data_IF_688942355427
#
_entry.id   IF_688942355427
#
_cell.length_a   1.000
_cell.length_b   1.000
_cell.length_c   1.000
_cell.angle_alpha   90.00
_cell.angle_beta   90.00
_cell.angle_gamma   90.00
#
_symmetry.space_group_name_H-M   'P 1'
#
loop_
_entity.id
_entity.type
_entity.pdbx_description
1 polymer ?
#
# COMPACT_ATOMS: atom_id res chain seq x y z
N UNK A 1 -71.33 4.86 20.81
CA UNK A 1 -72.37 4.99 21.99
C UNK A 1 -71.53 4.78 23.42
N UNK A 2 -71.54 5.66 24.46
CA UNK A 2 -71.63 5.36 25.38
C UNK A 2 -70.22 4.50 26.49
N UNK A 3 -69.16 4.87 26.69
CA UNK A 3 -68.95 4.72 28.40
C UNK A 3 -69.05 3.25 28.85
N UNK A 4 -68.46 2.86 29.49
CA UNK A 4 -67.86 2.43 31.01
C UNK A 4 -66.42 1.91 31.20
N UNK A 5 -65.52 3.13 31.90
CA UNK A 5 -64.58 3.01 32.77
C UNK A 5 -65.08 1.85 33.92
N UNK A 6 -64.06 1.18 34.63
CA UNK A 6 -63.25 1.36 35.74
C UNK A 6 -61.69 0.55 35.80
N UNK A 7 -60.36 0.88 35.75
CA UNK A 7 -59.96 1.47 37.23
C UNK A 7 -59.25 0.40 38.24
N UNK A 8 -57.84 0.78 38.11
CA UNK A 8 -57.37 0.10 39.50
C UNK A 8 -55.97 -0.68 39.08
N UNK A 9 -54.69 0.25 38.78
CA UNK A 9 -54.09 0.94 39.93
C UNK A 9 -53.18 0.62 40.10
N UNK A 10 -51.48 1.11 39.62
CA UNK A 10 -50.60 0.80 40.36
C UNK A 10 -49.44 1.41 38.97
N UNK A 11 -49.71 2.81 39.79
CA UNK A 11 -48.29 3.54 39.38
C UNK A 11 -47.01 3.26 39.21
N UNK A 12 -45.86 2.83 38.77
CA UNK A 12 -44.46 3.45 39.04
C UNK A 12 -43.94 4.47 37.96
N UNK A 13 -43.54 5.75 38.03
CA UNK A 13 -42.82 6.75 37.09
C UNK A 13 -41.52 6.42 37.83
N UNK A 14 -40.93 6.30 36.35
CA UNK A 14 -39.09 7.01 35.92
C UNK A 14 -38.85 7.11 35.06
N UNK A 15 -38.81 7.88 33.46
CA UNK A 15 -38.03 8.49 33.07
C UNK A 15 -36.78 7.77 32.96
N UNK A 16 -36.24 7.33 31.78
CA UNK A 16 -35.09 8.58 31.58
C UNK A 16 -33.85 7.43 31.52
N UNK A 17 -33.05 8.27 30.15
CA UNK A 17 -31.22 8.24 29.87
C UNK A 17 -30.83 6.97 29.53
N UNK A 18 -30.24 6.89 28.24
CA UNK A 18 -28.93 6.67 27.85
C UNK A 18 -27.98 6.90 28.36
N UNK A 19 -27.28 5.59 28.47
CA UNK A 19 -25.93 5.91 28.58
C UNK A 19 -25.08 4.86 27.29
N UNK A 20 -24.07 5.52 26.37
CA UNK A 20 -23.24 6.54 26.30
C UNK A 20 -22.11 5.75 27.10
N UNK A 21 -20.97 5.54 26.78
CA UNK A 21 -19.58 5.33 26.96
C UNK A 21 -19.22 5.26 28.27
N UNK A 22 -18.84 3.26 28.70
CA UNK A 22 -18.08 3.25 29.38
C UNK A 22 -16.80 3.37 29.35
N UNK A 23 -16.17 4.50 29.44
CA UNK A 23 -14.34 4.54 29.10
C UNK A 23 -14.31 4.38 30.89
N UNK A 24 -13.47 3.17 30.61
CA UNK A 24 -12.59 2.49 32.13
C UNK A 24 -11.37 3.59 31.98
N UNK A 25 -10.99 4.64 32.78
CA UNK A 25 -10.31 5.00 32.99
C UNK A 25 -9.26 4.66 34.62
N UNK A 26 -8.89 3.79 34.60
CA UNK A 26 -8.10 3.33 35.22
C UNK A 26 -6.42 4.06 35.37
N UNK A 27 -6.54 5.21 36.72
CA UNK A 27 -5.78 5.97 37.18
C UNK A 27 -4.95 5.13 38.60
N UNK A 28 -4.21 4.77 37.79
CA UNK A 28 -2.96 3.87 38.83
C UNK A 28 -2.00 4.63 39.63
N UNK A 29 -2.13 5.55 40.68
CA UNK A 29 -1.53 5.43 42.12
C UNK A 29 -0.17 4.52 42.18
N UNK A 30 1.44 5.39 42.01
CA UNK A 30 2.31 4.67 42.44
C UNK A 30 2.74 4.24 43.58
N UNK A 31 3.01 3.10 43.78
CA UNK A 31 3.82 2.65 45.15
C UNK A 31 5.53 2.09 44.46
N UNK A 32 6.25 2.83 45.05
CA UNK A 32 7.67 2.62 44.24
C UNK A 32 8.41 1.45 44.93
N UNK A 33 7.70 0.24 45.50
CA UNK A 33 8.57 -0.77 46.19
C UNK A 33 8.29 -2.34 45.68
N UNK A 34 9.24 -2.70 44.44
CA UNK A 34 9.17 -4.13 43.71
C UNK A 34 9.11 -4.06 42.79
N UNK A 35 10.23 -3.03 41.98
CA UNK A 35 10.63 -3.89 40.23
C UNK A 35 10.83 -5.36 39.87
N UNK A 36 9.70 -5.84 40.33
CA UNK A 36 9.42 -7.20 39.57
C UNK A 36 9.83 -6.54 37.82
N UNK A 37 10.45 -7.46 36.66
CA UNK A 37 10.86 -7.56 35.78
C UNK A 37 9.52 -7.84 35.07
N UNK A 38 8.11 -7.79 35.46
CA UNK A 38 6.63 -7.76 34.73
C UNK A 38 6.80 -7.10 33.80
N UNK A 39 5.95 -7.50 32.85
CA UNK A 39 5.79 -6.98 31.41
C UNK A 39 5.11 -5.68 31.48
N UNK A 40 4.78 -5.16 32.71
CA UNK A 40 4.12 -4.10 32.57
C UNK A 40 4.08 -2.35 31.89
N UNK A 41 5.52 -2.90 31.76
CA UNK A 41 6.27 -1.07 31.12
C UNK A 41 6.22 -1.83 29.55
N UNK A 42 5.97 -2.83 29.02
CA UNK A 42 5.87 -3.05 27.67
C UNK A 42 4.86 -3.49 27.30
N UNK A 43 3.66 -3.32 28.36
CA UNK A 43 2.00 -3.43 28.21
C UNK A 43 1.90 -1.86 27.92
N UNK A 44 2.44 -0.93 28.94
CA UNK A 44 2.32 1.00 28.43
C UNK A 44 2.57 0.91 27.06
N UNK A 45 3.57 0.80 26.98
CA UNK A 45 4.13 1.02 25.43
C UNK A 45 3.41 0.62 24.62
N UNK A 46 3.10 -0.70 24.67
CA UNK A 46 2.27 -1.33 23.39
C UNK A 46 1.02 -0.37 23.19
N UNK A 47 0.62 -0.40 23.93
CA UNK A 47 -1.20 0.78 24.53
C UNK A 47 -0.68 1.88 23.74
N UNK A 48 0.20 2.53 23.72
CA UNK A 48 0.39 3.82 23.31
C UNK A 48 0.68 3.70 21.40
N UNK A 49 1.47 2.97 21.20
CA UNK A 49 1.42 2.25 20.11
C UNK A 49 0.41 2.09 19.29
N UNK A 50 -0.90 1.64 19.96
CA UNK A 50 -1.89 0.76 19.45
C UNK A 50 -2.67 1.47 17.47
N UNK A 51 -2.54 2.45 17.73
CA UNK A 51 -3.05 3.71 16.59
C UNK A 51 -1.90 3.92 15.38
N UNK A 52 -0.65 4.32 16.31
CA UNK A 52 0.59 4.93 15.41
C UNK A 52 1.13 4.14 14.77
N UNK A 53 1.19 3.11 15.04
CA UNK A 53 2.18 1.85 14.57
C UNK A 53 1.94 0.30 15.30
N UNK A 54 0.60 -0.54 15.17
CA UNK A 54 0.33 -1.51 15.24
C UNK A 54 1.09 -2.85 15.27
N UNK A 55 1.92 -2.47 14.63
CA UNK A 55 3.14 -3.69 14.17
C UNK A 55 4.09 -3.42 15.68
N UNK A 56 4.52 -2.69 15.71
CA UNK A 56 5.40 -2.43 17.21
C UNK A 56 4.09 -2.92 18.67
N UNK A 57 3.27 -2.41 18.55
CA UNK A 57 2.18 -2.38 19.38
C UNK A 57 1.98 -4.01 19.39
N UNK A 58 2.27 -4.94 18.93
CA UNK A 58 1.63 -6.40 18.77
C UNK A 58 3.08 -6.48 18.99
N UNK A 59 3.95 -6.44 18.85
CA UNK A 59 5.56 -6.82 19.35
C UNK A 59 5.40 -6.89 20.77
N UNK A 60 5.51 -5.18 21.09
CA UNK A 60 5.37 -5.22 22.43
C UNK A 60 4.43 -5.84 23.59
N UNK A 61 3.33 -6.04 22.83
CA UNK A 61 2.47 -6.85 23.90
C UNK A 61 2.35 -8.42 24.07
N UNK A 62 3.54 -9.36 22.83
CA UNK A 62 4.00 -10.36 22.76
C UNK A 62 5.05 -10.70 24.07
N UNK A 63 5.79 -9.08 23.75
CA UNK A 63 6.72 -8.85 24.91
C UNK A 63 6.71 -8.94 25.97
N UNK A 64 5.46 -8.43 26.53
CA UNK A 64 4.85 -8.09 27.84
C UNK A 64 4.40 -8.88 27.87
N UNK A 65 3.82 -10.01 27.63
CA UNK A 65 3.05 -11.51 27.99
C UNK A 65 3.98 -12.41 28.29
N UNK A 66 5.55 -12.64 27.55
CA UNK A 66 6.48 -13.61 27.74
C UNK A 66 7.10 -13.18 28.85
N UNK A 67 7.27 -11.67 29.47
CA UNK A 67 7.75 -11.26 30.96
C UNK A 67 7.29 -11.31 31.95
N UNK A 68 6.04 -12.01 31.85
CA UNK A 68 4.95 -12.21 33.40
C UNK A 68 3.87 -10.69 33.34
N UNK A 69 2.85 -10.87 33.23
CA UNK A 69 1.87 -10.20 33.45
C UNK A 69 1.28 -10.43 34.60
N UNK A 70 0.83 -9.93 35.50
CA UNK A 70 -0.45 -9.94 36.32
C UNK A 70 -2.03 -10.19 35.39
N UNK A 71 -2.76 -11.13 36.36
CA UNK A 71 -3.47 -12.03 35.34
C UNK A 71 -4.75 -11.12 34.70
N UNK A 72 -4.86 -10.02 35.58
CA UNK A 72 -5.75 -8.53 34.47
C UNK A 72 -4.92 -8.34 33.36
N UNK A 73 -3.58 -8.10 33.51
CA UNK A 73 -3.30 -7.20 32.27
C UNK A 73 -2.65 -8.19 31.40
N UNK A 74 -2.42 -9.73 31.49
CA UNK A 74 -2.29 -10.84 30.81
C UNK A 74 -3.37 -10.83 30.15
N UNK A 75 -5.05 -11.16 30.60
CA UNK A 75 -5.47 -11.36 29.83
C UNK A 75 -6.31 -9.79 28.83
N UNK A 76 -6.20 -8.75 29.25
CA UNK A 76 -6.20 -7.55 28.52
C UNK A 76 -5.16 -7.74 27.05
N UNK A 77 -3.56 -7.87 27.48
CA UNK A 77 -2.97 -7.87 26.64
C UNK A 77 -3.38 -9.14 25.65
N UNK A 78 -3.63 -10.49 25.68
CA UNK A 78 -4.25 -11.29 24.88
C UNK A 78 -5.36 -10.59 24.11
N UNK A 79 -6.19 -10.27 25.12
CA UNK A 79 -7.30 -10.22 23.83
C UNK A 79 -7.11 -8.65 23.08
N UNK A 80 -6.10 -7.44 23.48
CA UNK A 80 -5.35 -6.63 22.62
C UNK A 80 -4.65 -7.15 21.26
N UNK A 81 -3.87 -8.26 21.44
CA UNK A 81 -3.39 -8.76 20.43
C UNK A 81 -4.29 -9.43 19.53
N UNK A 82 -5.23 -9.82 19.77
CA UNK A 82 -6.37 -10.56 18.96
C UNK A 82 -6.97 -9.32 18.33
N UNK A 83 -7.53 -8.37 18.75
CA UNK A 83 -7.89 -7.18 17.81
C UNK A 83 -6.94 -6.23 16.99
N UNK A 84 -6.25 -6.19 17.71
CA UNK A 84 -4.79 -5.51 16.77
C UNK A 84 -4.74 -6.38 15.23
N UNK A 85 -4.67 -7.97 15.35
CA UNK A 85 -4.71 -8.46 14.69
C UNK A 85 -5.42 -8.48 13.28
N UNK A 86 -6.33 -8.56 13.97
CA UNK A 86 -8.56 -8.46 13.32
C UNK A 86 -8.40 -6.72 12.30
N UNK A 87 -7.93 -6.03 13.61
CA UNK A 87 -8.12 -4.63 12.66
C UNK A 87 -7.37 -4.10 11.62
N UNK A 88 -5.87 -4.98 11.97
CA UNK A 88 -5.02 -4.43 10.93
C UNK A 88 -5.17 -5.71 9.93
N UNK A 89 -6.05 -6.21 9.76
CA UNK A 89 -6.19 -7.78 8.44
C UNK A 89 -5.14 -8.57 8.56
N UNK A 90 -4.37 -8.96 10.05
CA UNK A 90 -3.98 -9.98 9.82
C UNK A 90 -4.67 -11.45 10.46
N UNK A 91 -5.62 -11.72 8.99
CA UNK A 91 -6.44 -12.42 9.49
C UNK A 91 -6.54 -14.12 9.72
N UNK A 92 -5.57 -14.45 9.66
CA UNK A 92 -4.59 -15.67 9.44
C UNK A 92 -4.22 -16.06 10.97
N UNK A 93 -3.30 -15.30 11.76
CA UNK A 93 -2.79 -14.92 12.56
C UNK A 93 -3.96 -14.79 14.06
N UNK A 94 -5.16 -13.88 13.65
CA UNK A 94 -6.17 -13.10 14.29
C UNK A 94 -6.88 -14.83 14.67
N UNK A 95 -6.87 -15.24 13.45
CA UNK A 95 -8.21 -16.57 13.17
C UNK A 95 -6.98 -17.79 14.36
N UNK A 96 -5.70 -18.14 14.05
CA UNK A 96 -5.41 -19.03 15.53
C UNK A 96 -4.89 -18.40 16.64
N UNK A 97 -4.48 -17.18 16.67
CA UNK A 97 -4.79 -16.81 17.97
C UNK A 97 -5.78 -16.70 18.75
N UNK A 98 -7.17 -16.19 17.76
CA UNK A 98 -8.47 -16.21 18.74
C UNK A 98 -8.36 -17.79 19.17
N UNK A 99 -8.25 -19.00 18.26
CA UNK A 99 -8.45 -20.41 18.55
C UNK A 99 -7.82 -20.60 19.98
N UNK A 100 -6.05 -20.20 20.41
CA UNK A 100 -5.36 -20.59 21.25
C UNK A 100 -6.28 -19.42 22.38
N UNK A 101 -6.88 -19.01 22.67
CA UNK A 101 -7.48 -17.73 23.67
C UNK A 101 -9.06 -18.24 23.63
N UNK A 102 -9.30 -19.34 23.13
CA UNK A 102 -11.12 -19.41 23.37
C UNK A 102 -11.81 -18.88 22.66
N UNK A 103 -11.58 -17.87 21.79
CA UNK A 103 -12.66 -17.07 21.03
C UNK A 103 -13.49 -17.91 20.77
N UNK A 104 -14.76 -17.91 20.62
CA UNK A 104 -15.90 -18.55 20.70
C UNK A 104 -16.08 -19.08 19.12
N UNK A 105 -16.84 -19.71 17.85
CA UNK A 105 -17.13 -19.66 16.98
C UNK A 105 -17.12 -18.48 16.40
N UNK A 106 -18.15 -17.61 16.94
CA UNK A 106 -18.75 -16.39 16.16
C UNK A 106 -17.85 -15.49 15.80
N UNK A 107 -16.67 -15.75 16.40
CA UNK A 107 -15.43 -14.71 16.32
C UNK A 107 -14.83 -15.32 14.86
N UNK A 108 -13.95 -16.57 14.93
CA UNK A 108 -14.37 -16.82 13.29
C UNK A 108 -14.69 -16.98 12.50
N UNK A 109 -16.09 -16.82 12.28
CA UNK A 109 -17.35 -16.58 10.97
C UNK A 109 -16.90 -14.59 10.97
N UNK A 110 -16.68 -14.37 11.84
CA UNK A 110 -16.35 -12.96 11.14
C UNK A 110 -15.01 -12.42 11.02
N UNK A 111 -13.70 -12.85 11.27
CA UNK A 111 -12.32 -13.00 10.57
C UNK A 111 -12.74 -13.99 9.36
N UNK A 112 -13.15 -14.68 8.77
CA UNK A 112 -13.83 -15.71 7.64
C UNK A 112 -14.67 -14.69 6.75
N UNK A 113 -15.80 -14.12 7.09
CA UNK A 113 -16.67 -13.15 6.66
C UNK A 113 -15.19 -11.59 6.15
N UNK A 114 -14.66 -11.30 7.04
CA UNK A 114 -13.80 -10.29 6.70
C UNK A 114 -12.71 -10.42 5.85
N UNK A 115 -11.98 -11.63 5.74
CA UNK A 115 -11.31 -12.39 4.58
C UNK A 115 -12.00 -12.16 3.18
N UNK A 116 -13.04 -12.58 3.42
CA UNK A 116 -14.02 -12.78 2.31
C UNK A 116 -14.52 -11.43 1.53
N UNK A 117 -14.46 -10.20 2.46
CA UNK A 117 -14.53 -8.80 1.96
C UNK A 117 -13.53 -8.62 1.49
N UNK A 118 -12.95 -8.42 2.42
CA UNK A 118 -11.56 -7.55 1.99
C UNK A 118 -10.33 -8.63 0.74
N UNK A 119 -9.79 -9.72 0.98
CA UNK A 119 -9.30 -10.92 -0.08
C UNK A 119 -10.41 -11.39 -0.65
N UNK A 120 -11.51 -11.34 -1.05
CA UNK A 120 -12.38 -12.22 -1.67
C UNK A 120 -12.15 -13.66 -1.86
N UNK A 121 -11.85 -14.28 -0.71
CA UNK A 121 -11.32 -15.54 -0.84
C UNK A 121 -12.53 -16.53 0.23
N UNK A 122 -12.93 -17.58 0.10
CA UNK A 122 -13.82 -18.13 -0.08
C UNK A 122 -12.83 -19.08 1.46
N UNK A 123 -13.90 -19.47 2.26
CA UNK A 123 -13.30 -20.27 3.83
C UNK A 123 -12.61 -21.33 3.58
N UNK A 124 -12.96 -21.73 2.42
CA UNK A 124 -12.10 -22.98 1.66
C UNK A 124 -10.32 -22.69 1.53
N UNK A 125 -10.25 -21.68 0.88
CA UNK A 125 -9.28 -20.67 0.35
C UNK A 125 -8.27 -20.51 1.88
N UNK A 126 -9.46 -19.78 2.65
CA UNK A 126 -8.87 -19.23 3.56
C UNK A 126 -8.61 -20.26 4.83
N UNK A 127 -9.20 -21.46 5.09
CA UNK A 127 -8.48 -22.37 5.21
C UNK A 127 -7.24 -23.27 5.23
N UNK A 128 -7.20 -23.16 3.45
CA UNK A 128 -5.83 -23.80 3.15
C UNK A 128 -4.84 -22.75 3.75
N UNK A 129 -4.80 -21.34 3.56
CA UNK A 129 -3.99 -20.65 3.81
C UNK A 129 -3.74 -20.73 5.29
N UNK A 130 -4.59 -21.08 6.02
CA UNK A 130 -4.23 -20.99 7.47
C UNK A 130 -3.38 -22.49 7.93
N UNK A 131 -3.56 -23.47 7.36
CA UNK A 131 -3.27 -24.99 7.17
C UNK A 131 -1.72 -24.94 7.04
N UNK A 132 -1.58 -24.55 5.75
CA UNK A 132 0.08 -23.97 5.19
C UNK A 132 0.98 -23.23 5.90
N UNK A 133 0.26 -21.95 6.32
CA UNK A 133 0.97 -21.31 7.56
C UNK A 133 1.67 -21.70 8.52
N UNK A 134 0.79 -22.92 9.18
CA UNK A 134 1.21 -23.83 10.35
C UNK A 134 3.10 -24.33 10.02
N UNK A 135 2.90 -24.94 8.28
CA UNK A 135 3.81 -25.82 7.39
C UNK A 135 5.08 -24.76 7.22
N UNK A 136 4.88 -23.99 7.18
CA UNK A 136 6.20 -23.12 6.49
C UNK A 136 6.74 -22.95 5.37
N UNK A 137 7.46 -24.08 5.18
CA UNK A 137 7.64 -23.43 3.83
C UNK A 137 6.96 -24.08 2.19
N UNK A 138 5.96 -24.55 2.86
CA UNK A 138 5.19 -24.66 1.38
C UNK A 138 4.10 -23.26 1.73
N UNK A 139 4.39 -22.23 2.72
CA UNK A 139 2.91 -21.34 2.39
C UNK A 139 3.36 -20.58 1.50
N UNK A 140 4.24 -19.75 0.70
CA UNK A 140 4.44 -19.00 -0.69
C UNK A 140 3.85 -19.91 -1.47
N UNK A 141 3.72 -21.06 -1.97
CA UNK A 141 3.43 -21.76 -3.13
C UNK A 141 1.80 -22.19 -3.14
N UNK A 142 1.47 -22.26 -1.67
CA UNK A 142 -0.31 -22.25 -1.62
C UNK A 142 -0.87 -20.64 -1.64
N UNK A 143 -0.11 -19.84 -1.41
CA UNK A 143 -0.42 -18.33 -1.20
C UNK A 143 -0.67 -17.96 -2.60
N UNK A 144 0.29 -18.25 -3.17
CA UNK A 144 0.46 -18.06 -4.76
C UNK A 144 -0.40 -18.41 -5.44
N UNK A 145 -0.95 -20.14 -5.34
CA UNK A 145 -2.27 -20.57 -5.75
C UNK A 145 -3.31 -19.65 -5.27
N UNK A 146 -3.38 -19.33 -4.23
CA UNK A 146 -4.53 -19.00 -4.04
C UNK A 146 -4.63 -17.41 -4.71
N UNK A 147 -4.06 -16.28 -4.67
CA UNK A 147 -3.86 -15.24 -5.56
C UNK A 147 -4.01 -15.64 -6.62
N UNK A 148 -3.34 -16.33 -7.81
CA UNK A 148 -3.44 -16.38 -9.01
C UNK A 148 -5.00 -16.54 -9.32
N UNK A 149 -6.05 -17.20 -8.47
CA UNK A 149 -7.52 -17.16 -8.81
C UNK A 149 -8.26 -16.08 -8.28
N UNK A 150 -7.41 -15.13 -7.89
CA UNK A 150 -8.26 -13.65 -7.46
C UNK A 150 -7.88 -12.42 -8.27
N UNK A 151 -8.31 -11.81 -9.35
CA UNK A 151 -7.66 -11.19 -10.18
C UNK A 151 -7.74 -10.05 -9.88
N UNK A 152 -9.05 -9.58 -9.55
CA UNK A 152 -9.45 -8.15 -9.02
C UNK A 152 -8.79 -7.51 -7.29
N UNK A 153 -8.58 -8.58 -6.37
CA UNK A 153 -7.87 -8.40 -4.94
C UNK A 153 -6.26 -8.96 -4.62
N UNK A 154 -5.81 -9.84 -5.83
CA UNK A 154 -4.21 -10.52 -5.80
C UNK A 154 -3.69 -9.69 -4.89
N UNK A 155 -3.57 -8.15 -5.50
CA UNK A 155 -2.40 -7.35 -4.70
C UNK A 155 -3.02 -7.05 -3.44
N UNK A 156 -4.41 -7.05 -3.03
CA UNK A 156 -4.29 -6.17 -1.25
C UNK A 156 -4.05 -7.86 -0.80
N UNK A 157 -4.69 -9.40 -1.39
CA UNK A 157 -4.15 -10.42 -0.50
C UNK A 157 -2.97 -10.41 -0.24
N UNK A 158 -1.71 -10.34 -1.41
CA UNK A 158 -0.60 -10.34 -1.02
C UNK A 158 0.14 -9.80 -0.16
N UNK A 159 -0.06 -8.11 -0.31
CA UNK A 159 0.25 -7.46 0.26
C UNK A 159 -0.09 -7.53 1.53
N UNK A 160 -1.10 -8.04 2.10
CA UNK A 160 -1.33 -8.26 3.32
C UNK A 160 -0.78 -9.65 4.39
N UNK A 161 -0.74 -10.42 3.05
CA UNK A 161 -0.03 -12.09 3.63
C UNK A 161 1.55 -11.82 3.86
N UNK A 162 2.22 -10.95 3.03
CA UNK A 162 3.58 -10.68 3.22
C UNK A 162 4.24 -9.74 4.25
N UNK A 163 2.96 -8.55 4.62
CA UNK A 163 3.03 -7.93 6.27
C UNK A 163 2.95 -8.62 7.20
N UNK A 164 2.17 -10.12 7.07
CA UNK A 164 1.97 -11.02 7.85
C UNK A 164 3.23 -11.68 8.13
N UNK A 165 3.69 -12.08 7.02
CA UNK A 165 5.11 -12.73 7.40
C UNK A 165 6.65 -11.73 7.75
N UNK A 166 6.13 -10.83 7.47
CA UNK A 166 7.12 -9.58 7.84
C UNK A 166 6.99 -9.45 9.37
N UNK A 167 6.04 -9.60 9.90
CA UNK A 167 5.73 -9.33 11.22
C UNK A 167 5.46 -10.48 12.39
N UNK A 168 6.46 -12.34 11.37
CA UNK A 168 6.29 -13.34 12.36
C UNK A 168 7.75 -13.27 12.29
N UNK A 169 8.80 -12.33 11.17
CA UNK A 169 10.15 -12.41 10.94
C UNK A 169 10.47 -13.35 10.25
N UNK A 170 9.75 -13.77 9.17
CA UNK A 170 9.90 -14.67 7.58
C UNK A 170 9.66 -13.60 6.47
N UNK A 171 10.82 -12.95 6.39
CA UNK A 171 10.75 -11.99 5.25
C UNK A 171 10.81 -12.69 4.51
N UNK A 172 11.86 -14.40 4.40
CA UNK A 172 12.18 -14.66 3.10
C UNK A 172 10.86 -15.46 2.64
N UNK A 173 9.86 -15.75 3.31
CA UNK A 173 8.56 -16.29 2.71
C UNK A 173 7.82 -14.95 2.30
N UNK A 174 7.86 -13.56 2.58
CA UNK A 174 7.60 -12.66 2.24
C UNK A 174 7.87 -12.80 0.70
N UNK A 175 8.86 -12.41 0.64
CA UNK A 175 9.49 -12.40 -0.72
C UNK A 175 9.43 -13.24 -1.92
N UNK A 176 8.74 -14.29 -1.36
CA UNK A 176 8.29 -15.70 -2.26
C UNK A 176 6.52 -15.64 -2.53
N UNK A 177 5.82 -14.63 -2.40
CA UNK A 177 4.60 -14.23 -2.80
C UNK A 177 4.59 -13.47 -3.72
N UNK A 178 3.86 -14.12 -4.88
CA UNK A 178 4.09 -12.95 -5.77
C UNK A 178 2.35 -13.17 -6.62
N UNK A 179 2.39 -11.86 -7.49
CA UNK A 179 1.07 -11.12 -7.81
C UNK A 179 0.68 -11.73 -9.38
N UNK A 180 0.42 -12.74 -9.68
CA UNK A 180 0.50 -13.29 -11.03
C UNK A 180 -1.28 -12.59 -11.57
N UNK A 181 -1.21 -11.71 -12.39
CA UNK A 181 -2.29 -10.90 -13.08
C UNK A 181 -2.93 -12.17 -13.94
N UNK A 182 -4.07 -12.78 -13.65
CA UNK A 182 -4.76 -13.96 -14.70
C UNK A 182 -5.17 -12.73 -15.33
N UNK A 183 -4.42 -13.70 -17.06
CA UNK A 183 -4.54 -12.77 -18.18
C UNK A 183 -3.54 -12.34 -19.04
N UNK A 184 -2.41 -11.74 -18.28
CA UNK A 184 -1.30 -11.52 -19.51
C UNK A 184 -0.72 -12.65 -20.10
N UNK A 185 -1.31 -12.93 -21.19
CA UNK A 185 -0.97 -13.44 -21.92
C UNK A 185 0.93 -13.32 -22.47
N UNK A 186 1.44 -11.97 -22.02
CA UNK A 186 2.89 -11.88 -22.24
C UNK A 186 3.16 -11.21 -20.89
N UNK A 187 4.08 -11.37 -20.32
CA UNK A 187 5.00 -10.19 -19.38
C UNK A 187 4.71 -10.31 -17.94
N UNK A 188 4.36 -11.65 -17.07
CA UNK A 188 4.53 -11.45 -15.75
C UNK A 188 5.60 -12.43 -15.44
N UNK A 189 7.10 -11.74 -15.69
CA UNK A 189 8.05 -11.95 -14.48
C UNK A 189 8.33 -12.18 -13.54
N UNK A 190 8.22 -13.40 -12.67
CA UNK A 190 8.25 -13.66 -10.89
C UNK A 190 9.29 -12.23 -10.32
N UNK A 191 10.47 -12.34 -11.10
CA UNK A 191 11.62 -11.99 -10.37
C UNK A 191 11.57 -9.73 -10.63
N UNK A 192 10.41 -9.80 -11.73
CA UNK A 192 10.17 -8.28 -12.11
C UNK A 192 8.84 -8.14 -10.77
N UNK A 193 8.14 -8.55 -10.39
CA UNK A 193 7.06 -8.17 -9.68
C UNK A 193 7.70 -8.16 -8.28
N UNK A 194 8.43 -8.74 -7.87
CA UNK A 194 9.26 -9.16 -6.86
C UNK A 194 10.39 -7.52 -5.84
N UNK A 195 10.86 -7.67 -7.48
CA UNK A 195 11.68 -6.45 -7.54
C UNK A 195 10.47 -5.08 -7.55
N UNK A 196 9.84 -4.75 -8.01
CA UNK A 196 8.34 -3.84 -7.35
C UNK A 196 8.27 -3.89 -6.17
N UNK A 197 7.67 -4.96 -5.79
CA UNK A 197 7.66 -5.20 -4.41
C UNK A 197 8.44 -4.70 -3.58
N UNK A 198 9.88 -4.68 -3.45
CA UNK A 198 11.17 -4.20 -2.65
C UNK A 198 11.94 -2.22 -3.15
N UNK A 199 10.85 -2.04 -4.28
CA UNK A 199 10.98 -1.03 -4.88
C UNK A 199 9.45 -0.17 -4.01
N UNK A 200 8.58 -0.77 -4.03
CA UNK A 200 7.54 -0.40 -3.49
C UNK A 200 7.29 -0.09 -1.51
N UNK A 201 7.97 -1.12 -0.83
CA UNK A 201 8.95 -1.09 0.41
C UNK A 201 10.01 -0.17 0.72
N UNK A 202 10.53 0.10 -0.18
CA UNK A 202 11.61 1.04 -0.18
C UNK A 202 12.91 0.69 0.22
N UNK A 203 12.80 -0.83 -0.09
CA UNK A 203 14.23 -1.50 -0.52
C UNK A 203 14.52 -1.38 -1.94
N UNK A 204 15.53 -0.58 -1.99
CA UNK A 204 16.00 -0.51 -3.12
C UNK A 204 17.03 -1.07 -3.69
N UNK A 205 17.72 -1.33 -2.66
CA UNK A 205 19.16 -2.37 -2.98
C UNK A 205 18.45 -3.28 -3.03
N UNK A 206 17.58 -4.42 -2.43
CA UNK A 206 16.90 -5.09 -2.86
C UNK A 206 16.48 -5.65 -4.04
N UNK A 207 16.05 -4.61 -4.45
CA UNK A 207 15.05 -4.47 -5.73
C UNK A 207 16.27 -4.35 -6.39
N UNK A 208 17.13 -3.33 -6.97
CA UNK A 208 18.06 -3.74 -7.76
C UNK A 208 18.98 -4.64 -8.04
N UNK A 209 19.58 -5.38 -6.84
CA UNK A 209 20.35 -6.46 -6.74
C UNK A 209 19.54 -7.40 -7.61
N UNK A 210 17.75 -7.73 -8.00
CA UNK A 210 17.19 -8.81 -8.12
C UNK A 210 16.83 -8.35 -9.77
N UNK A 211 16.86 -6.85 -9.86
CA UNK A 211 16.79 -6.44 -11.58
C UNK A 211 18.41 -6.56 -12.18
N UNK A 212 19.35 -6.68 -11.30
CA UNK A 212 20.38 -6.98 -12.31
C UNK A 212 21.10 -8.13 -11.86
N UNK A 213 20.25 -9.41 -11.55
CA UNK A 213 20.33 -10.61 -11.44
C UNK A 213 19.54 -10.97 -12.93
N UNK A 214 18.67 -10.21 -12.59
CA UNK A 214 17.63 -10.57 -13.59
C UNK A 214 18.16 -9.93 -15.15
N UNK A 215 18.73 -9.12 -15.48
CA UNK A 215 19.21 -8.53 -16.62
C UNK A 215 20.10 -9.27 -17.19
N UNK A 216 20.82 -10.17 -16.48
CA UNK A 216 22.26 -11.38 -17.08
C UNK A 216 21.37 -12.79 -17.60
N UNK A 217 19.93 -12.87 -17.78
CA UNK A 217 19.25 -13.97 -18.20
C UNK A 217 18.79 -13.56 -19.81
N UNK A 218 19.32 -14.92 -20.07
CA UNK A 218 19.19 -14.53 -22.05
C UNK A 218 17.71 -14.20 -22.50
N UNK A 219 16.79 -15.12 -21.37
CA UNK A 219 15.04 -15.60 -21.99
C UNK A 219 14.01 -13.85 -22.17
N UNK A 220 15.14 -12.85 -21.51
CA UNK A 220 14.29 -11.66 -21.66
C UNK A 220 13.39 -11.09 -22.74
N UNK A 221 12.02 -11.49 -22.70
CA UNK A 221 11.24 -11.22 -23.73
C UNK A 221 11.39 -9.23 -23.66
N UNK A 222 10.97 -8.75 -24.61
CA UNK A 222 11.19 -7.14 -24.86
C UNK A 222 10.08 -6.87 -24.00
N UNK A 223 9.09 -6.69 -23.71
CA UNK A 223 8.32 -6.51 -22.46
C UNK A 223 8.84 -6.23 -21.51
N UNK A 224 9.31 -7.81 -20.90
CA UNK A 224 10.14 -7.45 -19.73
C UNK A 224 11.79 -6.94 -19.84
N UNK A 225 11.95 -6.68 -20.76
CA UNK A 225 13.13 -6.02 -21.00
C UNK A 225 13.05 -4.44 -20.47
N UNK A 226 11.73 -4.06 -21.07
CA UNK A 226 11.83 -2.85 -21.02
C UNK A 226 11.03 -2.15 -19.69
N UNK A 227 10.19 -3.24 -18.94
CA UNK A 227 9.97 -3.25 -17.61
C UNK A 227 10.94 -3.23 -16.80
N UNK A 228 11.98 -4.36 -16.77
CA UNK A 228 13.31 -3.73 -15.86
C UNK A 228 13.57 -2.94 -15.78
N UNK A 229 14.10 -2.34 -17.39
CA UNK A 229 14.91 -0.63 -17.37
C UNK A 229 13.84 0.63 -16.69
N UNK A 230 12.42 0.10 -16.92
CA UNK A 230 11.64 1.42 -16.05
C UNK A 230 12.28 1.13 -14.51
N UNK A 231 11.66 0.10 -13.77
CA UNK A 231 12.35 0.04 -12.97
C UNK A 231 13.64 0.41 -12.31
N UNK A 232 14.57 -0.05 -13.10
CA UNK A 232 15.74 0.62 -12.94
C UNK A 232 15.52 2.21 -13.52
N UNK A 233 15.34 3.09 -13.70
CA UNK A 233 14.57 4.08 -13.51
C UNK A 233 14.46 4.85 -12.90
N UNK A 234 13.61 4.32 -12.48
CA UNK A 234 12.92 4.47 -11.15
C UNK A 234 13.64 4.37 -9.50
N UNK A 235 14.29 3.35 -9.43
CA UNK A 235 14.93 3.13 -8.67
C UNK A 235 16.23 4.20 -8.41
N UNK A 236 16.84 4.49 -9.30
CA UNK A 236 18.07 5.75 -9.80
C UNK A 236 17.47 7.13 -9.50
N UNK A 237 15.76 7.35 -9.37
CA UNK A 237 15.75 8.73 -9.40
C UNK A 237 14.90 8.95 -7.74
N UNK A 238 14.94 7.52 -7.31
CA UNK A 238 14.59 7.59 -6.05
C UNK A 238 15.87 7.95 -5.03
N UNK A 239 17.20 7.34 -5.91
CA UNK A 239 18.70 7.72 -5.32
C UNK A 239 18.91 8.67 -5.37
N UNK A 240 18.09 9.91 -6.29
CA UNK A 240 18.74 11.46 -6.95
C UNK A 240 19.83 11.34 -8.04
N UNK A 241 19.98 10.20 -8.31
CA UNK A 241 21.03 10.00 -9.68
C UNK A 241 19.74 9.78 -10.67
N UNK A 242 19.92 11.49 -11.28
CA UNK A 242 18.41 11.44 -12.21
C UNK A 242 19.36 10.68 -14.16
N UNK A 243 20.45 11.45 -13.82
CA UNK A 243 21.39 11.17 -15.22
C UNK A 243 21.10 9.68 -15.58
N UNK A 244 21.46 8.67 -14.75
CA UNK A 244 21.10 7.60 -15.15
C UNK A 244 19.55 6.95 -14.84
N UNK A 245 18.54 7.27 -14.17
CA UNK A 245 17.50 7.43 -14.64
C UNK A 245 17.06 7.95 -15.78
N UNK A 246 17.02 8.91 -16.52
CA UNK A 246 16.60 9.87 -18.31
C UNK A 246 17.46 8.33 -18.59
N UNK A 247 18.59 7.70 -18.49
CA UNK A 247 19.19 6.78 -19.39
C UNK A 247 18.20 5.49 -19.69
N UNK A 248 17.83 4.78 -18.61
CA UNK A 248 17.08 3.87 -17.82
C UNK A 248 15.75 4.40 -19.22
N UNK A 249 15.08 5.28 -18.62
CA UNK A 249 13.98 5.31 -18.93
C UNK A 249 14.04 5.56 -20.95
N UNK A 250 15.07 6.31 -21.44
CA UNK A 250 15.18 6.26 -22.76
C UNK A 250 15.46 4.42 -23.05
N UNK A 251 16.67 3.77 -22.73
CA UNK A 251 16.57 2.63 -23.02
C UNK A 251 14.90 1.76 -23.10
N UNK A 252 14.36 1.72 -21.86
CA UNK A 252 12.84 1.08 -21.37
C UNK A 252 12.33 1.44 -22.19
N UNK A 253 12.52 2.39 -23.32
CA UNK A 253 11.54 3.02 -24.57
C UNK A 253 11.75 2.55 -25.56
N UNK A 254 13.02 1.73 -26.01
CA UNK A 254 13.65 1.03 -27.19
C UNK A 254 13.18 -0.56 -27.27
N UNK A 255 12.46 -0.70 -26.02
CA UNK A 255 11.56 -2.07 -25.88
C UNK A 255 10.45 -2.16 -25.70
N UNK A 256 9.63 -1.09 -25.85
CA UNK A 256 8.34 -0.97 -25.67
C UNK A 256 7.24 -0.78 -26.50
N UNK A 257 6.09 -1.08 -26.47
CA UNK A 257 4.90 -0.79 -27.53
C UNK A 257 4.98 0.82 -27.78
N UNK A 258 4.41 1.35 -28.87
CA UNK A 258 4.32 2.54 -29.16
C UNK A 258 3.64 3.83 -27.89
N UNK A 259 3.15 3.30 -27.69
CA UNK A 259 2.18 4.03 -25.98
C UNK A 259 2.93 4.27 -24.87
N UNK A 260 3.79 2.77 -24.83
CA UNK A 260 4.68 2.66 -23.34
C UNK A 260 6.08 3.79 -23.48
N UNK A 261 6.11 3.46 -25.13
CA UNK A 261 7.70 3.91 -25.47
C UNK A 261 7.71 5.51 -25.21
N UNK A 262 6.39 5.98 -25.83
CA UNK A 262 6.04 7.68 -25.48
C UNK A 262 5.57 8.07 -24.10
N UNK A 263 5.22 7.22 -23.18
CA UNK A 263 5.43 7.19 -21.70
C UNK A 263 6.59 7.48 -21.27
N UNK A 264 7.70 6.37 -21.88
CA UNK A 264 8.88 6.20 -20.96
C UNK A 264 9.67 7.61 -21.43
N UNK A 265 9.85 7.80 -22.73
CA UNK A 265 10.47 8.98 -23.42
C UNK A 265 9.96 10.21 -22.89
N UNK A 266 8.75 10.53 -22.87
CA UNK A 266 8.05 11.61 -21.60
C UNK A 266 8.72 11.74 -20.29
N UNK A 267 8.86 10.66 -19.81
CA UNK A 267 9.32 10.63 -18.50
C UNK A 267 10.68 11.24 -18.49
N UNK A 268 11.25 10.43 -19.57
CA UNK A 268 13.05 11.14 -20.03
C UNK A 268 13.45 12.71 -20.12
N UNK A 269 11.80 13.10 -21.19
CA UNK A 269 12.14 14.06 -21.58
C UNK A 269 11.92 15.40 -19.96
N UNK A 270 10.77 14.66 -19.11
CA UNK A 270 10.25 15.67 -18.47
C UNK A 270 11.62 15.92 -17.30
N UNK A 271 12.67 15.03 -16.97
CA UNK A 271 13.75 15.38 -16.13
C UNK A 271 14.66 16.27 -16.83
N UNK A 272 15.18 15.82 -18.17
CA UNK A 272 15.68 17.21 -18.50
C UNK A 272 15.13 18.16 -19.07
N UNK A 273 14.05 18.60 -18.95
CA UNK A 273 13.10 19.64 -19.16
C UNK A 273 13.66 20.20 -17.55
N UNK A 274 13.08 19.91 -16.13
CA UNK A 274 13.15 19.77 -15.05
C UNK A 274 14.47 20.30 -14.83
N UNK A 275 15.69 19.65 -15.27
CA UNK A 275 17.10 19.96 -15.06
C UNK A 275 17.65 21.25 -15.93
N UNK A 276 16.70 22.29 -16.73
CA UNK A 276 17.07 23.36 -17.73
C UNK A 276 17.67 22.82 -19.02
N UNK A 277 17.66 21.60 -19.27
CA UNK A 277 17.95 20.67 -20.47
C UNK A 277 16.97 20.99 -21.57
N UNK A 278 16.59 22.25 -21.85
CA UNK A 278 15.21 22.08 -22.49
C UNK A 278 15.25 21.84 -23.91
N UNK A 279 16.33 21.84 -25.23
CA UNK A 279 16.53 21.71 -26.24
C UNK A 279 16.73 20.07 -26.36
N UNK A 280 17.21 19.54 -25.25
CA UNK A 280 17.23 18.00 -25.03
C UNK A 280 16.35 17.54 -25.01
N UNK A 281 15.05 18.13 -23.61
CA UNK A 281 13.75 17.66 -23.81
C UNK A 281 13.09 17.87 -24.87
N UNK A 282 13.09 18.79 -25.67
CA UNK A 282 12.30 19.14 -26.96
C UNK A 282 12.13 18.45 -27.99
N UNK A 283 13.60 17.85 -28.26
CA UNK A 283 14.37 16.76 -28.99
C UNK A 283 13.66 15.65 -29.16
N UNK A 284 13.70 14.96 -27.67
CA UNK A 284 12.93 13.54 -27.85
C UNK A 284 11.44 13.56 -27.52
N UNK A 285 10.70 14.14 -27.46
CA UNK A 285 9.11 14.54 -27.53
C UNK A 285 8.65 15.11 -28.87
N UNK A 286 9.44 16.09 -29.55
CA UNK A 286 8.91 16.59 -31.01
C UNK A 286 8.62 15.54 -32.21
N UNK A 287 9.24 14.09 -31.89
CA UNK A 287 9.21 13.65 -33.03
C UNK A 287 7.80 12.45 -32.12
N UNK A 288 6.92 12.66 -31.64
CA UNK A 288 5.37 11.91 -30.96
C UNK A 288 4.58 13.20 -31.28
N UNK A 289 3.21 12.69 -32.08
CA UNK A 289 2.17 13.83 -31.96
C UNK A 289 2.31 14.14 -30.15
N UNK A 290 1.14 15.19 -30.13
CA UNK A 290 1.13 15.13 -29.42
C UNK A 290 0.02 14.03 -28.54
N UNK A 291 0.00 13.72 -27.14
CA UNK A 291 -1.18 12.99 -26.57
C UNK A 291 -2.24 13.47 -26.03
N UNK A 292 -3.11 12.57 -26.14
CA UNK A 292 -4.49 12.78 -25.71
C UNK A 292 -4.58 12.93 -24.36
N UNK A 293 -3.80 12.96 -23.23
CA UNK A 293 -3.99 13.11 -21.94
C UNK A 293 -3.74 14.14 -21.78
N UNK A 294 -4.89 14.98 -20.89
CA UNK A 294 -4.38 16.07 -20.63
C UNK A 294 -2.91 16.65 -19.67
N UNK A 295 -1.80 16.11 -18.59
CA UNK A 295 -1.16 16.19 -18.07
C UNK A 295 0.01 16.33 -19.24
N UNK A 296 0.29 15.13 -19.84
CA UNK A 296 1.29 14.85 -20.72
C UNK A 296 0.89 16.25 -22.09
N UNK A 297 -0.15 16.39 -22.28
CA UNK A 297 -0.48 17.18 -23.14
C UNK A 297 -0.14 18.55 -23.22
N UNK A 298 -0.40 18.68 -21.68
CA UNK A 298 0.48 20.39 -21.09
C UNK A 298 1.93 20.25 -20.83
N UNK A 299 2.38 19.26 -20.72
CA UNK A 299 4.15 18.96 -20.75
C UNK A 299 4.58 19.34 -22.28
N UNK A 300 3.73 18.67 -23.38
CA UNK A 300 4.32 18.76 -24.52
C UNK A 300 4.13 20.18 -24.90
N UNK A 301 2.99 20.77 -24.79
CA UNK A 301 2.42 22.34 -25.31
C UNK A 301 3.55 22.99 -24.64
N UNK A 302 4.00 23.02 -22.83
CA UNK A 302 5.08 23.64 -22.46
C UNK A 302 6.15 23.71 -22.73
N UNK A 303 6.78 22.79 -22.99
CA UNK A 303 7.97 22.36 -23.64
C UNK A 303 8.73 22.84 -25.17
N UNK A 304 7.10 22.71 -25.75
CA UNK A 304 7.20 23.45 -26.90
C UNK A 304 7.26 24.90 -27.21
N UNK A 305 6.57 24.97 -26.45
CA UNK A 305 7.00 26.87 -26.73
C UNK A 305 8.10 27.14 -25.75
N UNK A 306 8.54 26.98 -24.48
CA UNK A 306 9.91 27.14 -23.97
C UNK A 306 11.11 26.65 -24.79
N UNK A 307 11.21 25.88 -25.60
CA UNK A 307 12.24 25.06 -26.20
C UNK A 307 12.34 25.74 -27.42
N UNK A 308 11.51 25.52 -28.23
CA UNK A 308 11.52 26.02 -30.07
C UNK A 308 10.29 27.01 -30.13
N UNK A 309 9.92 28.18 -29.20
CA UNK A 309 9.00 29.31 -30.00
C UNK A 309 7.89 28.82 -30.52
N UNK A 310 7.27 27.69 -30.46
CA UNK A 310 6.25 26.61 -31.32
C UNK A 310 4.83 27.79 -30.68
N UNK A 311 4.34 28.48 -32.15
CA UNK A 311 3.74 29.55 -31.80
C UNK A 311 2.13 28.68 -32.07
N UNK A 312 2.18 27.68 -32.78
CA UNK A 312 0.73 26.27 -32.47
C UNK A 312 0.69 26.26 -31.58
N UNK A 313 1.67 25.92 -30.57
CA UNK A 313 1.44 24.84 -28.96
C UNK A 313 0.78 26.02 -28.32
N UNK A 314 1.51 27.58 -28.50
CA UNK A 314 1.41 28.73 -27.57
C UNK A 314 0.16 28.85 -27.64
N UNK A 315 -0.85 28.96 -28.67
CA UNK A 315 -1.96 29.00 -29.19
C UNK A 315 -3.05 28.02 -28.39
N UNK A 316 -2.56 26.77 -28.38
CA UNK A 316 -2.99 25.69 -27.62
C UNK A 316 -3.05 26.06 -26.02
N UNK A 317 -2.00 26.25 -26.06
CA UNK A 317 -1.92 26.49 -24.73
C UNK A 317 -2.25 27.39 -23.99
N UNK A 318 -2.90 28.88 -24.77
CA UNK A 318 -3.57 29.81 -24.34
C UNK A 318 -4.86 28.91 -24.22
N UNK A 319 -5.86 28.45 -24.72
CA UNK A 319 -6.96 27.55 -24.91
C UNK A 319 -7.53 26.97 -23.59
N UNK A 320 -6.07 26.50 -22.51
CA UNK A 320 -5.92 25.86 -21.72
C UNK A 320 -5.92 26.87 -20.35
N UNK A 321 -5.72 28.04 -20.20
CA UNK A 321 -5.50 28.93 -19.43
C UNK A 321 -5.93 29.28 -18.35
N UNK A 322 -7.25 29.34 -19.19
CA UNK A 322 -8.69 29.46 -18.13
C UNK A 322 -8.34 28.24 -16.74
N UNK A 323 -8.37 26.73 -17.55
CA UNK A 323 -8.15 25.89 -16.49
C UNK A 323 -7.04 26.31 -15.54
N UNK A 324 -5.67 26.26 -15.88
CA UNK A 324 -4.49 26.61 -15.52
C UNK A 324 -4.58 27.59 -14.53
N UNK A 325 -4.67 28.82 -14.80
CA UNK A 325 -5.33 29.75 -13.72
C UNK A 325 -6.41 29.62 -12.71
N UNK A 326 -7.13 28.74 -13.22
CA UNK A 326 -8.24 28.10 -11.43
C UNK A 326 -7.09 27.14 -11.03
N UNK A 327 -6.29 26.08 -11.53
CA UNK A 327 -5.79 25.45 -10.78
C UNK A 327 -4.48 25.89 -9.46
N UNK A 328 -3.85 26.90 -10.32
CA UNK A 328 -3.04 27.95 -10.07
C UNK A 328 -3.77 28.48 -8.51
N UNK A 329 -5.00 29.62 -8.34
CA UNK A 329 -5.46 29.92 -7.48
C UNK A 329 -5.89 29.24 -6.76
N UNK A 330 -6.78 27.67 -6.94
CA UNK A 330 -7.07 26.77 -5.51
C UNK A 330 -5.35 26.16 -5.02
N UNK A 331 -4.31 26.95 -5.93
CA UNK A 331 -2.82 26.38 -5.01
C UNK A 331 -3.11 25.03 -5.28
N UNK A 332 -3.68 23.99 -6.02
CA UNK A 332 -3.41 22.89 -6.70
C UNK A 332 -2.40 22.91 -8.01
N UNK A 333 -1.64 24.23 -8.48
CA UNK A 333 -0.78 24.06 -9.70
C UNK A 333 0.44 23.31 -9.20
N UNK A 334 0.88 22.54 -9.99
CA UNK A 334 2.32 21.97 -10.08
C UNK A 334 3.25 22.78 -10.78
N UNK A 335 4.79 22.42 -11.34
CA UNK A 335 5.70 23.00 -11.83
C UNK A 335 5.21 23.35 -13.52
N UNK A 336 4.30 22.40 -13.96
CA UNK A 336 3.95 22.78 -15.56
C UNK A 336 2.97 23.72 -15.86
N UNK A 337 1.86 23.56 -14.60
CA UNK A 337 0.61 24.82 -14.91
C UNK A 337 1.64 26.18 -14.04
N UNK A 338 2.54 26.64 -13.56
CA UNK A 338 3.36 27.28 -13.48
C UNK A 338 4.22 28.33 -13.99
N UNK A 339 4.90 26.98 -14.86
CA UNK A 339 5.95 27.39 -16.16
C UNK A 339 4.93 27.94 -17.30
N UNK A 340 3.97 27.26 -17.21
CA UNK A 340 2.73 27.72 -18.47
C UNK A 340 1.84 29.31 -18.54
N UNK A 341 2.04 29.45 -17.23
CA UNK A 341 1.42 30.81 -17.33
C UNK A 341 2.45 32.07 -17.21
N UNK A 342 3.84 31.45 -16.94
CA UNK A 342 5.29 32.39 -17.55
C UNK A 342 5.15 32.52 -18.41
N UNK A 343 4.90 31.21 -19.62
CA UNK A 343 5.08 31.61 -20.86
C UNK A 343 3.82 32.01 -22.05
N UNK A 344 2.48 32.24 -20.34
CA UNK A 344 1.45 32.91 -21.32
C UNK A 344 1.62 34.31 -21.14
N UNK A 345 2.12 35.16 -20.46
CA UNK A 345 3.14 36.34 -20.26
C UNK A 345 3.57 36.81 -21.11
#
# INVERSE_FOLDING_TARGET
MIERFSNGGGRVLRLGGIPVLAIFGLLVWASPEGIQANGAGLFRKAYSLETSNPEAAIQNYRAALSSGLPANLRRAAVWKVYFLYKRNHYYIQAYRYGNSIGAGGSHQSEIMRNALHRWGITSGDFNRLVQAWSGGSSFPDTANSVIAKKSRKATVLAADLRRALELEGKADLASRIIVRRPNSKSGNDPDLEQAEYYYSQGDLKGAEELLWKKSKSDDLSSVARSRLLYLLGKIRLKQKNEADAIRFYRLAAGYATDQESRRMLALASYRLYRNGKKDAAYELIDQFPEPDEDRMRLYFLVVAVDAADNQNAKRKLRSMEKEIKERVRLGQAGFLEKRAMELLR
#
